data_IF_742536575472
#
_entry.id   IF_742536575472
#
_cell.length_a   1.000
_cell.length_b   1.000
_cell.length_c   1.000
_cell.angle_alpha   90.00
_cell.angle_beta   90.00
_cell.angle_gamma   90.00
#
_symmetry.space_group_name_H-M   'P 1'
#
loop_
_entity.id
_entity.type
_entity.pdbx_description
1 polymer ?
#
# COMPACT_ATOMS: atom_id res chain seq x y z
N UNK A 1 -11.36 -12.05 -7.02
CA UNK A 1 -9.90 -11.49 -6.07
C UNK A 1 -10.33 -10.68 -5.43
N UNK A 2 -10.71 -9.10 -6.32
CA UNK A 2 -10.79 -8.34 -5.56
C UNK A 2 -11.45 -8.20 -3.90
N UNK A 3 -12.24 -8.59 -3.88
CA UNK A 3 -13.44 -9.14 -2.67
C UNK A 3 -12.69 -9.33 -1.99
N UNK A 4 -11.58 -10.45 -2.01
CA UNK A 4 -10.93 -11.34 -0.93
C UNK A 4 -9.64 -10.25 -0.80
N UNK A 5 -9.12 -9.63 -1.78
CA UNK A 5 -7.95 -8.63 -1.24
C UNK A 5 -8.78 -7.70 -0.64
N UNK A 6 -9.56 -6.96 -0.79
CA UNK A 6 -10.11 -5.56 0.09
C UNK A 6 -10.67 -6.21 1.12
N UNK A 7 -11.46 -7.15 1.68
CA UNK A 7 -11.68 -7.66 2.89
C UNK A 7 -10.02 -8.35 3.58
N UNK A 8 -8.73 -8.75 3.32
CA UNK A 8 -8.30 -8.77 3.96
C UNK A 8 -6.79 -7.41 4.13
N UNK A 9 -7.48 -6.44 3.64
CA UNK A 9 -6.99 -5.00 3.81
C UNK A 9 -6.85 -4.58 5.50
N UNK A 10 -6.34 -3.73 6.23
CA UNK A 10 -6.75 -3.08 7.17
C UNK A 10 -7.36 -1.98 6.62
N UNK A 11 -8.71 -2.02 7.74
CA UNK A 11 -8.98 -0.88 7.71
C UNK A 11 -8.97 1.09 7.59
N UNK A 12 -8.04 1.10 8.14
CA UNK A 12 -6.84 2.48 7.57
C UNK A 12 -6.08 2.30 6.31
N UNK A 13 -6.66 1.21 5.38
CA UNK A 13 -5.83 1.32 4.02
C UNK A 13 -7.17 1.85 3.21
N UNK A 14 -6.96 3.49 2.67
CA UNK A 14 -8.03 3.73 2.00
C UNK A 14 -7.11 4.24 0.33
N UNK A 15 -6.01 3.69 0.52
CA UNK A 15 -5.13 3.83 -0.99
C UNK A 15 -5.74 2.50 -2.04
N UNK A 16 -5.94 2.99 -3.31
CA UNK A 16 -6.33 1.51 -3.87
C UNK A 16 -7.93 0.97 -4.03
N UNK A 17 -8.17 1.67 -2.68
CA UNK A 17 -9.42 0.77 -2.16
C UNK A 17 -11.04 1.41 -2.91
N UNK A 18 -12.23 0.94 -3.45
CA UNK A 18 -13.25 1.14 -3.78
C UNK A 18 -13.90 2.00 -2.55
N UNK A 19 -14.50 3.07 -2.52
CA UNK A 19 -15.16 3.66 -1.47
C UNK A 19 -14.98 4.06 -0.42
N UNK A 20 -13.12 4.23 -0.18
CA UNK A 20 -12.37 4.96 0.33
C UNK A 20 -12.17 6.06 0.26
N UNK A 21 -11.35 7.02 0.98
CA UNK A 21 -11.29 8.25 0.79
C UNK A 21 -9.74 8.67 2.31
N UNK A 22 -8.75 9.44 1.71
CA UNK A 22 -7.87 10.09 2.54
C UNK A 22 -8.84 11.30 3.36
N UNK A 23 -10.25 11.25 3.60
CA UNK A 23 -11.09 12.59 3.88
C UNK A 23 -11.16 11.84 5.62
N UNK A 24 -11.25 10.61 5.41
CA UNK A 24 -11.50 10.24 6.73
C UNK A 24 -10.43 10.32 7.82
N UNK A 25 -9.79 10.05 7.35
CA UNK A 25 -8.20 10.14 8.02
C UNK A 25 -7.69 11.77 8.45
N UNK A 26 -8.10 12.55 7.09
CA UNK A 26 -7.66 13.94 6.99
C UNK A 26 -8.27 14.94 8.69
N UNK A 27 -9.68 14.26 8.50
CA UNK A 27 -10.41 14.64 9.18
C UNK A 27 -10.31 13.80 11.27
N UNK A 28 -9.60 12.74 11.09
CA UNK A 28 -9.37 12.22 12.16
C UNK A 28 -8.57 13.08 12.57
N UNK A 29 -7.03 13.04 12.11
CA UNK A 29 -5.74 13.51 12.25
C UNK A 29 -6.08 15.18 12.80
N UNK A 30 -7.44 15.81 12.24
CA UNK A 30 -7.53 17.01 12.74
C UNK A 30 -8.03 17.16 14.03
N UNK A 31 -9.20 16.42 14.20
CA UNK A 31 -9.85 15.88 15.49
C UNK A 31 -8.32 15.45 16.36
N UNK A 32 -7.39 15.17 16.56
CA UNK A 32 -6.35 14.45 17.48
C UNK A 32 -5.66 15.78 17.91
N UNK A 33 -5.05 16.47 16.71
CA UNK A 33 -4.13 17.66 17.00
C UNK A 33 -5.61 18.69 17.67
N UNK A 34 -6.92 19.36 17.36
CA UNK A 34 -7.60 20.19 18.48
C UNK A 34 -8.30 19.59 19.50
N UNK A 35 -7.92 18.26 20.30
CA UNK A 35 -8.14 18.24 21.16
C UNK A 35 -6.91 18.16 21.94
N UNK A 36 -6.01 17.82 21.60
CA UNK A 36 -4.69 17.66 22.23
C UNK A 36 -4.13 19.30 22.77
N UNK A 37 -4.12 20.33 21.98
CA UNK A 37 -4.22 21.73 21.93
C UNK A 37 -5.83 22.00 23.04
N UNK A 38 -6.77 21.77 23.00
CA UNK A 38 -7.96 21.94 23.93
C UNK A 38 -7.36 21.51 25.27
N UNK A 39 -6.92 20.61 25.73
CA UNK A 39 -6.27 19.96 26.41
C UNK A 39 -4.81 20.47 27.18
N UNK A 40 -4.01 20.85 26.47
CA UNK A 40 -2.73 21.38 26.56
C UNK A 40 -2.05 20.46 26.32
N UNK A 41 -1.99 19.12 25.97
CA UNK A 41 -1.57 17.81 25.67
C UNK A 41 -0.07 17.87 24.94
N UNK A 42 0.85 17.44 25.09
CA UNK A 42 2.14 17.37 23.74
C UNK A 42 1.42 16.17 22.95
N UNK A 43 1.60 16.66 21.69
CA UNK A 43 1.18 15.88 20.98
C UNK A 43 2.61 15.77 19.60
N UNK A 44 2.81 14.69 19.29
CA UNK A 44 3.77 14.38 18.24
C UNK A 44 3.23 13.72 17.13
N UNK A 45 3.38 13.71 15.56
CA UNK A 45 2.76 13.46 14.28
C UNK A 45 4.24 13.20 13.49
N UNK A 46 4.15 11.99 12.93
CA UNK A 46 4.96 11.16 12.24
C UNK A 46 4.23 11.36 11.25
N UNK A 47 5.25 11.99 9.78
CA UNK A 47 4.64 11.25 8.29
C UNK A 47 5.67 10.36 7.89
N UNK A 48 5.40 9.01 7.57
CA UNK A 48 6.12 7.98 6.59
C UNK A 48 6.36 7.74 5.40
N UNK A 49 7.53 7.97 4.10
CA UNK A 49 6.87 8.24 2.86
C UNK A 49 8.24 7.14 2.45
N UNK A 50 7.77 5.99 1.55
CA UNK A 50 8.45 5.22 1.02
C UNK A 50 9.18 5.52 -0.43
N UNK A 51 10.32 6.18 -0.36
CA UNK A 51 11.71 6.36 -1.50
C UNK A 51 11.07 4.86 -2.72
N UNK A 52 10.26 5.15 -3.79
CA UNK A 52 9.88 4.22 -4.83
C UNK A 52 9.51 3.14 -4.23
N UNK A 53 7.92 3.44 -3.96
CA UNK A 53 7.99 2.35 -3.09
C UNK A 53 7.36 0.86 -4.28
N UNK A 54 7.05 0.90 -5.39
CA UNK A 54 6.76 0.14 -6.39
C UNK A 54 8.33 -0.59 -6.99
N UNK A 55 9.11 0.24 -7.17
CA UNK A 55 10.61 -0.16 -7.42
C UNK A 55 10.99 -0.98 -6.65
N UNK A 56 11.05 -0.65 -5.42
CA UNK A 56 11.92 -1.60 -4.13
C UNK A 56 11.47 -2.32 -3.39
N UNK A 57 10.52 -2.78 -4.07
CA UNK A 57 9.38 -4.16 -3.62
C UNK A 57 10.18 -4.93 -4.21
N UNK A 58 10.45 -6.41 -2.93
CA UNK A 58 10.71 -7.20 -3.40
C UNK A 58 9.50 -8.54 -3.83
N UNK A 59 9.71 -8.84 -5.15
CA UNK A 59 9.09 -9.59 -5.58
C UNK A 59 7.92 -10.88 -4.88
N UNK A 60 9.37 -11.46 -4.40
CA UNK A 60 8.96 -12.65 -3.53
C UNK A 60 8.33 -12.49 -2.04
N UNK A 61 8.41 -11.15 -1.80
CA UNK A 61 7.31 -10.88 -0.63
C UNK A 61 5.51 -10.56 -0.98
N UNK A 62 6.02 -9.81 -1.98
CA UNK A 62 4.47 -9.86 -2.87
C UNK A 62 3.74 -11.15 -3.24
N UNK A 63 4.10 -12.09 -3.55
CA UNK A 63 3.77 -13.88 -3.79
C UNK A 63 3.44 -14.21 -1.94
N UNK A 64 4.17 -14.09 -0.92
CA UNK A 64 4.04 -14.54 0.30
C UNK A 64 3.23 -13.79 0.56
N UNK A 65 2.48 -12.59 0.29
CA UNK A 65 1.88 -11.86 0.85
C UNK A 65 0.07 -12.18 0.55
N UNK A 66 0.55 -12.92 -0.90
CA UNK A 66 -0.87 -13.17 -1.93
C UNK A 66 -1.24 -14.64 -1.13
N UNK A 67 -0.21 -15.62 -0.96
CA UNK A 67 -0.48 -16.68 -0.37
C UNK A 67 -1.37 -16.66 1.16
N UNK A 68 -0.25 -16.23 1.87
CA UNK A 68 -1.18 -15.68 3.46
C UNK A 68 -2.29 -15.09 3.35
N UNK A 69 -3.01 -14.34 2.16
CA UNK A 69 -3.82 -14.03 2.55
C UNK A 69 -5.07 -15.08 1.23
N UNK A 70 -4.81 -16.02 1.30
CA UNK A 70 -5.63 -17.40 0.63
C UNK A 70 -5.70 -17.19 -0.94
N UNK A 71 -5.02 -16.12 -1.62
CA UNK A 71 -4.98 -16.19 -3.07
C UNK A 71 -4.51 -17.39 -3.72
N UNK A 72 -5.28 -17.80 -4.86
CA UNK A 72 -5.35 -19.50 -5.20
C UNK A 72 -3.95 -19.37 -6.12
N UNK A 73 -2.87 -20.39 -5.57
CA UNK A 73 -1.64 -21.00 -5.93
C UNK A 73 -1.53 -20.31 -7.25
N UNK A 74 -3.00 -20.97 -8.49
CA UNK A 74 -2.81 -20.57 -9.33
C UNK A 74 -2.68 -19.30 -10.19
N UNK A 75 -2.94 -17.94 -9.47
CA UNK A 75 -2.80 -16.83 -10.33
C UNK A 75 -1.63 -16.53 -9.43
N UNK A 76 -1.11 -16.73 -8.44
CA UNK A 76 0.51 -16.51 -7.75
C UNK A 76 1.51 -16.89 -8.36
N UNK A 77 1.04 -18.17 -8.61
CA UNK A 77 2.05 -18.96 -9.95
C UNK A 77 2.35 -18.41 -11.33
N UNK A 78 1.12 -17.31 -11.98
CA UNK A 78 1.01 -16.32 -12.88
C UNK A 78 2.09 -15.52 -12.78
N UNK A 79 1.41 -14.81 -11.70
CA UNK A 79 2.50 -13.52 -11.47
C UNK A 79 4.07 -13.72 -11.35
N UNK A 80 4.51 -14.87 -10.43
CA UNK A 80 5.62 -15.68 -9.88
C UNK A 80 6.23 -15.35 -11.84
N UNK A 81 5.67 -16.27 -12.69
CA UNK A 81 5.99 -16.28 -14.03
C UNK A 81 6.40 -15.18 -14.87
N UNK A 82 5.20 -14.17 -14.47
CA UNK A 82 5.26 -12.64 -15.45
C UNK A 82 6.62 -12.07 -15.14
N UNK A 83 7.04 -12.59 -13.57
CA UNK A 83 8.16 -11.79 -12.99
C UNK A 83 9.52 -12.76 -13.25
N UNK A 84 9.46 -13.33 -13.44
CA UNK A 84 10.48 -14.44 -13.67
C UNK A 84 11.26 -14.19 -15.17
N UNK A 85 12.48 -13.98 -14.78
CA UNK A 85 13.11 -13.42 -15.95
C UNK A 85 12.85 -12.24 -16.68
N UNK A 86 12.21 -11.54 -16.17
CA UNK A 86 11.68 -10.29 -16.96
C UNK A 86 13.00 -9.14 -17.41
N UNK A 87 12.91 -8.76 -18.24
CA UNK A 87 13.95 -7.87 -18.85
C UNK A 87 13.29 -6.47 -19.31
N UNK A 88 13.45 -5.97 -19.15
CA UNK A 88 13.44 -4.49 -19.72
C UNK A 88 14.18 -3.73 -20.57
N UNK A 89 14.34 -3.09 -21.66
CA UNK A 89 14.94 -2.28 -22.25
C UNK A 89 14.01 -1.05 -22.36
N UNK A 90 15.67 -0.08 -22.05
CA UNK A 90 15.30 1.47 -21.77
C UNK A 90 16.29 2.09 -22.98
N UNK A 91 15.56 2.82 -23.67
CA UNK A 91 16.13 3.19 -24.95
C UNK A 91 16.24 5.01 -24.17
N UNK A 92 16.86 5.71 -24.10
CA UNK A 92 17.14 7.32 -23.71
C UNK A 92 17.92 7.83 -24.80
N UNK A 93 17.03 8.42 -25.55
CA UNK A 93 16.95 8.99 -26.64
C UNK A 93 17.42 10.54 -26.20
N UNK A 94 19.09 10.50 -25.86
CA UNK A 94 19.38 12.21 -25.34
C UNK A 94 19.36 12.84 -26.75
N UNK A 95 19.17 14.45 -26.27
CA UNK A 95 19.08 15.43 -26.78
C UNK A 95 20.87 15.71 -27.40
#
# INVERSE_FOLDING_TARGET
MERILDENQPREQAGFRKGYSTTDHIYTLNQVIEKSNEYNLPLCVGFIDYEKAFDSVEHFAIFDALRQINISEKYVNILENIYQNATAIIIINNE
#
